data_IF_771131547604
#
_entry.id   IF_771131547604
#
_cell.length_a   1.000
_cell.length_b   1.000
_cell.length_c   1.000
_cell.angle_alpha   90.00
_cell.angle_beta   90.00
_cell.angle_gamma   90.00
#
_symmetry.space_group_name_H-M   'P 1'
#
loop_
_entity.id
_entity.type
_entity.pdbx_description
1 polymer ?
#
# COMPACT_ATOMS: atom_id res chain seq x y z
N UNK A 1 6.18 14.51 -22.23
CA UNK A 1 6.29 13.54 -22.20
C UNK A 1 5.59 12.46 -21.64
N UNK A 2 5.54 12.50 -21.00
CA UNK A 2 4.89 11.54 -20.83
C UNK A 2 4.85 11.70 -19.97
N UNK A 3 5.24 10.92 -20.36
CA UNK A 3 4.42 10.81 -18.99
C UNK A 3 3.65 10.11 -18.21
N UNK A 4 2.31 9.47 -18.97
CA UNK A 4 1.89 8.13 -18.58
C UNK A 4 2.03 7.31 -18.02
N UNK A 5 3.69 6.83 -18.19
CA UNK A 5 3.85 5.15 -17.22
C UNK A 5 4.24 6.28 -15.82
N UNK A 6 4.22 6.92 -15.93
CA UNK A 6 4.19 7.09 -13.73
C UNK A 6 2.88 6.58 -13.68
N UNK A 7 2.01 6.64 -14.08
CA UNK A 7 0.75 6.13 -13.72
C UNK A 7 0.51 4.73 -12.62
N UNK A 8 1.86 3.45 -13.43
CA UNK A 8 1.70 2.55 -13.08
C UNK A 8 2.39 2.38 -11.03
N UNK A 9 1.14 1.57 -10.55
CA UNK A 9 1.66 1.96 -8.94
C UNK A 9 2.70 0.79 -8.93
N UNK A 10 3.69 1.80 -7.38
CA UNK A 10 4.44 0.61 -7.77
C UNK A 10 4.07 -0.28 -6.10
N UNK A 11 3.59 -1.24 -6.67
CA UNK A 11 3.08 -2.19 -5.67
C UNK A 11 4.52 -3.41 -5.06
N UNK A 12 5.73 -2.90 -4.29
CA UNK A 12 6.74 -3.44 -4.05
C UNK A 12 6.74 -3.31 -2.50
N UNK A 13 7.44 -4.08 -1.38
CA UNK A 13 7.48 -4.11 -0.62
C UNK A 13 7.82 -2.64 0.11
N UNK A 14 8.10 -1.77 -0.90
CA UNK A 14 9.19 -0.75 -0.29
C UNK A 14 8.58 0.24 -0.63
N UNK A 15 7.83 0.18 -1.62
CA UNK A 15 7.22 1.65 -2.87
C UNK A 15 5.58 1.62 -2.61
N UNK A 16 4.83 0.20 -1.93
CA UNK A 16 3.88 0.57 -1.69
C UNK A 16 2.52 1.42 -1.17
N UNK A 17 3.12 2.76 -0.35
CA UNK A 17 2.83 3.57 0.26
C UNK A 17 2.00 3.97 0.13
N UNK A 18 0.85 5.29 0.23
CA UNK A 18 0.43 6.20 -0.10
C UNK A 18 -0.34 6.84 1.02
N UNK A 19 -0.65 8.12 1.38
CA UNK A 19 -1.25 8.53 2.29
C UNK A 19 -1.53 10.07 1.94
N UNK A 20 -2.46 10.68 2.94
CA UNK A 20 -3.42 12.01 2.63
C UNK A 20 -2.76 12.73 3.96
N UNK A 21 -2.16 12.35 4.57
CA UNK A 21 -1.33 13.01 5.93
C UNK A 21 -2.41 12.94 7.46
N UNK A 22 -3.12 11.53 7.30
CA UNK A 22 -3.92 11.29 8.34
C UNK A 22 -3.98 9.96 8.37
N UNK A 23 -4.20 9.34 7.25
CA UNK A 23 -4.42 7.79 6.76
C UNK A 23 -3.50 7.73 6.12
N UNK A 24 -3.22 6.14 5.93
CA UNK A 24 -1.80 5.83 5.19
C UNK A 24 -2.28 4.49 4.64
N UNK A 25 -2.26 3.84 3.33
CA UNK A 25 -2.29 2.51 2.96
C UNK A 25 -1.03 2.00 2.30
N UNK A 26 -0.76 0.86 2.82
CA UNK A 26 0.24 -0.01 2.49
C UNK A 26 -0.41 -1.33 1.45
N UNK A 27 0.13 -1.03 0.32
CA UNK A 27 -0.19 -2.59 -0.85
C UNK A 27 1.12 -3.56 -0.53
N UNK A 28 0.77 -4.48 -0.48
CA UNK A 28 1.99 -5.08 -0.01
C UNK A 28 1.71 -6.57 -1.16
N UNK A 29 2.24 -7.18 -1.92
CA UNK A 29 1.94 -8.42 -2.74
C UNK A 29 2.46 -9.51 -1.86
N UNK A 30 1.26 -9.83 -1.52
CA UNK A 30 1.49 -11.45 -0.67
C UNK A 30 1.46 -12.79 -1.32
N UNK A 31 0.81 -13.26 -2.51
CA UNK A 31 0.56 -13.96 -3.30
C UNK A 31 0.85 -13.66 -4.48
N UNK A 32 1.01 -15.39 -4.94
CA UNK A 32 1.93 -14.99 -6.70
C UNK A 32 1.79 -16.43 -6.88
N UNK A 33 0.85 -16.51 -7.99
CA UNK A 33 0.57 -17.27 -8.96
C UNK A 33 0.99 -17.70 -10.21
N UNK A 34 0.87 -18.34 -10.87
CA UNK A 34 0.60 -17.77 -12.25
C UNK A 34 -0.34 -17.43 -12.96
N UNK A 35 -1.60 -17.77 -12.17
CA UNK A 35 -2.68 -16.93 -12.99
C UNK A 35 -3.32 -15.74 -12.14
N UNK A 36 -2.57 -15.20 -10.94
CA UNK A 36 -2.89 -13.87 -10.02
C UNK A 36 -2.13 -13.86 -9.07
N UNK A 37 -2.55 -12.66 -8.97
CA UNK A 37 -1.54 -12.01 -8.02
C UNK A 37 -2.91 -11.02 -6.76
N UNK A 38 -2.48 -11.32 -5.30
CA UNK A 38 -2.96 -11.33 -4.09
C UNK A 38 -1.99 -9.47 -3.82
N UNK A 39 -2.40 -8.99 -3.50
CA UNK A 39 -2.29 -7.63 -2.63
C UNK A 39 -2.95 -7.55 -1.56
N UNK A 40 -1.83 -7.43 0.07
CA UNK A 40 -2.58 -7.41 1.14
C UNK A 40 -2.47 -5.45 1.64
N UNK A 41 -3.42 -4.87 1.49
CA UNK A 41 -3.77 -3.72 1.92
C UNK A 41 -4.29 -3.05 3.05
N UNK A 42 -2.85 -2.80 4.24
CA UNK A 42 -3.09 -2.85 5.54
C UNK A 42 -3.24 -0.93 5.90
N UNK A 43 -4.33 -0.32 6.64
CA UNK A 43 -4.83 0.78 6.46
C UNK A 43 -4.37 1.18 8.24
N UNK A 44 -3.29 2.31 8.22
CA UNK A 44 -3.02 3.11 9.17
C UNK A 44 -3.51 4.14 9.79
N UNK A 45 -3.36 5.21 10.82
CA UNK A 45 -4.01 6.05 10.74
C UNK A 45 -3.18 6.72 11.74
N UNK A 46 -2.44 7.95 11.26
CA UNK A 46 -1.65 8.88 11.89
C UNK A 46 -2.20 9.56 13.28
N UNK A 47 -1.72 9.20 14.31
CA UNK A 47 -2.17 10.06 15.65
C UNK A 47 -1.52 11.01 16.20
N UNK A 48 -2.14 12.01 16.36
CA UNK A 48 -1.19 13.40 16.67
C UNK A 48 0.09 12.84 17.82
N UNK A 49 0.94 13.23 17.80
CA UNK A 49 1.56 12.95 18.93
C UNK A 49 1.70 11.27 19.27
N UNK A 50 1.97 10.30 18.12
CA UNK A 50 2.11 9.42 18.55
C UNK A 50 2.87 9.18 17.22
N UNK A 51 4.17 8.19 17.76
CA UNK A 51 5.28 7.86 16.67
C UNK A 51 4.92 6.87 15.70
N UNK A 52 4.14 6.18 16.27
CA UNK A 52 3.81 5.03 15.18
C UNK A 52 1.89 4.93 14.96
N UNK A 53 1.60 4.74 14.00
CA UNK A 53 0.25 4.82 13.61
C UNK A 53 -0.41 3.69 13.45
N UNK A 54 -1.63 4.43 14.22
CA UNK A 54 -2.79 2.87 14.62
C UNK A 54 -3.18 2.58 13.22
N UNK A 55 -2.50 0.73 13.38
CA UNK A 55 -2.98 0.11 12.19
C UNK A 55 -3.93 -0.25 12.61
N UNK A 56 -5.51 -0.32 11.69
CA UNK A 56 -6.82 0.27 11.28
C UNK A 56 -7.55 -1.59 11.02
N UNK A 57 -6.98 -1.75 9.67
CA UNK A 57 -7.51 -2.94 9.06
C UNK A 57 -6.69 -3.54 8.28
N UNK A 58 -7.17 -4.58 7.26
CA UNK A 58 -6.57 -5.07 6.65
C UNK A 58 -7.18 -5.79 5.46
N UNK A 59 -6.91 -6.00 4.21
CA UNK A 59 -7.57 -6.62 3.08
C UNK A 59 -6.69 -7.00 2.78
N UNK A 60 -7.31 -8.35 2.05
CA UNK A 60 -6.71 -8.83 0.44
C UNK A 60 -7.11 -8.29 -1.11
N UNK A 61 -7.01 -8.18 -2.07
CA UNK A 61 -7.27 -7.43 -3.01
C UNK A 61 -6.44 -8.17 -4.05
N UNK A 62 -7.34 -8.47 -5.35
CA UNK A 62 -6.48 -8.92 -6.29
C UNK A 62 -5.62 -7.62 -6.84
N UNK A 63 -5.35 -7.76 -7.53
CA UNK A 63 -3.95 -7.02 -8.71
C UNK A 63 -4.88 -5.78 -9.06
N UNK A 64 -6.25 -5.67 -9.82
CA UNK A 64 -6.84 -4.95 -10.60
C UNK A 64 -7.65 -4.22 -9.35
N UNK A 65 -8.20 -4.54 -8.39
CA UNK A 65 -8.97 -4.09 -7.80
C UNK A 65 -7.83 -3.24 -6.72
N UNK A 66 -6.41 -3.73 -6.51
CA UNK A 66 -6.03 -2.65 -5.44
C UNK A 66 -4.95 -1.55 -6.31
N UNK A 67 -4.73 -2.34 -8.11
CA UNK A 67 -5.12 -0.53 -9.09
C UNK A 67 -5.87 0.22 -8.80
N UNK A 68 -7.18 -0.19 -9.14
CA UNK A 68 -8.41 0.49 -8.71
C UNK A 68 -8.13 1.30 -7.51
N UNK A 69 -7.76 0.89 -6.64
CA UNK A 69 -8.12 1.60 -5.08
C UNK A 69 -6.84 2.85 -4.91
N UNK A 70 -5.95 2.57 -5.46
CA UNK A 70 -4.69 3.18 -5.52
C UNK A 70 -4.99 4.39 -6.34
N UNK A 71 -5.08 4.14 -7.63
CA UNK A 71 -5.63 5.76 -8.51
C UNK A 71 -6.75 6.25 -8.05
N UNK A 72 -7.72 6.08 -7.00
CA UNK A 72 -9.22 6.41 -6.27
C UNK A 72 -8.37 7.25 -5.28
N UNK A 73 -7.21 6.73 -4.66
CA UNK A 73 -6.91 7.73 -3.57
C UNK A 73 -5.94 8.55 -4.67
N UNK A 74 -4.92 8.47 -5.36
CA UNK A 74 -4.49 9.52 -6.01
C UNK A 74 -5.35 10.46 -6.34
N UNK A 75 -6.79 10.33 -7.01
CA UNK A 75 -7.39 10.99 -7.36
C UNK A 75 -7.94 12.57 -6.14
N UNK A 76 -7.84 11.11 -4.90
CA UNK A 76 -8.49 12.38 -3.69
C UNK A 76 -7.33 12.96 -3.26
N UNK A 77 -6.51 13.20 -3.91
CA UNK A 77 -5.03 14.07 -3.47
C UNK A 77 -4.23 13.51 -2.57
N UNK A 78 -4.18 12.11 -2.41
CA UNK A 78 -3.46 11.06 -1.64
C UNK A 78 -2.23 11.01 -2.66
N UNK A 79 -0.81 10.98 -1.74
CA UNK A 79 0.43 11.24 -2.38
C UNK A 79 1.45 9.81 -1.90
N UNK A 80 2.21 9.35 -3.08
CA UNK A 80 3.21 7.92 -2.13
C UNK A 80 4.05 8.91 -1.52
N UNK A 81 4.19 7.92 -0.41
CA UNK A 81 5.46 7.99 0.60
C UNK A 81 6.17 7.08 1.31
N UNK A 82 6.69 7.46 2.09
CA UNK A 82 7.91 6.71 2.32
C UNK A 82 6.50 5.71 3.39
N UNK A 83 7.73 4.49 3.87
CA UNK A 83 6.95 3.87 5.12
C UNK A 83 6.97 3.76 5.82
N UNK A 84 5.85 4.09 6.93
CA UNK A 84 5.16 5.00 8.09
C UNK A 84 5.41 3.42 8.94
N UNK A 85 5.33 2.48 8.97
CA UNK A 85 5.65 1.61 9.61
C UNK A 85 6.63 0.18 9.59
N UNK A 86 7.54 -0.16 10.52
CA UNK A 86 8.37 -1.38 9.77
C UNK A 86 7.29 -2.68 9.34
N UNK A 87 7.86 -3.58 8.74
CA UNK A 87 6.72 -4.14 8.34
C UNK A 87 7.72 -6.03 8.80
N UNK A 88 6.98 -6.55 9.65
CA UNK A 88 7.86 -7.73 10.12
C UNK A 88 8.37 -8.24 9.06
N UNK A 89 9.62 -8.87 8.86
CA UNK A 89 10.39 -10.46 8.47
C UNK A 89 9.35 -11.34 7.45
N UNK A 90 9.92 -11.72 6.43
CA UNK A 90 9.68 -12.60 5.65
C UNK A 90 9.34 -13.40 7.22
N UNK A 91 7.94 -14.80 6.72
CA UNK A 91 7.85 -15.83 7.92
C UNK A 91 8.63 -16.90 7.47
N UNK A 92 9.44 -17.77 8.21
CA UNK A 92 10.89 -18.11 7.81
C UNK A 92 9.65 -19.57 7.62
N UNK A 93 9.69 -20.64 6.73
CA UNK A 93 9.27 -21.96 6.99
C UNK A 93 10.01 -22.53 7.96
N UNK A 94 10.02 -23.27 8.70
CA UNK A 94 11.10 -24.03 9.74
C UNK A 94 11.17 -25.56 9.51
#
# INVERSE_FOLDING_TARGET
>A
MFVGDNQRPPFTPKEGWISDGRQVLHFRPVRYDRWSQALEVTCGELLPGEPIPLLKHRQDLSREQAVQLWKEKQQQGWRACSAAWELPPPRRRS
#
